data_IF_570066615400
#
_entry.id   IF_570066615400
#
_cell.length_a   1.000
_cell.length_b   1.000
_cell.length_c   1.000
_cell.angle_alpha   90.00
_cell.angle_beta   90.00
_cell.angle_gamma   90.00
#
_symmetry.space_group_name_H-M   'P 1'
#
loop_
_entity.id
_entity.type
_entity.pdbx_description
1 polymer ?
#
# COMPACT_ATOMS: atom_id res chain seq x y z
N UNK A 1 18.11 -25.14 6.06
CA UNK A 1 17.10 -24.02 6.49
C UNK A 1 17.52 -22.77 5.02
N UNK A 2 16.80 -22.80 4.49
CA UNK A 2 16.45 -21.59 2.88
C UNK A 2 16.55 -20.13 3.59
N UNK A 3 18.05 -19.33 3.61
CA UNK A 3 18.00 -18.22 3.84
C UNK A 3 17.17 -17.58 2.90
N UNK A 4 15.36 -16.70 3.59
CA UNK A 4 14.47 -15.83 2.87
C UNK A 4 15.12 -14.51 2.52
N UNK A 5 16.01 -14.85 0.75
CA UNK A 5 16.04 -13.71 0.39
C UNK A 5 15.01 -12.75 0.43
N UNK A 6 15.33 -11.85 1.30
CA UNK A 6 14.23 -10.42 1.38
C UNK A 6 14.63 -9.86 -0.14
N UNK A 7 13.63 -9.14 -0.71
CA UNK A 7 13.74 -8.27 -2.02
C UNK A 7 14.71 -7.20 -1.41
N UNK A 8 15.16 -6.42 -2.82
CA UNK A 8 15.97 -5.09 -2.40
C UNK A 8 15.03 -4.21 -1.43
N UNK A 9 16.16 -4.09 -0.40
CA UNK A 9 15.83 -2.69 0.63
C UNK A 9 15.05 -3.53 1.87
N UNK A 10 14.84 -4.53 1.86
CA UNK A 10 14.34 -5.28 2.71
C UNK A 10 15.41 -6.43 4.28
N UNK A 11 15.46 -6.03 5.68
CA UNK A 11 16.30 -6.58 6.00
C UNK A 11 15.34 -7.50 7.13
N UNK A 12 16.16 -8.20 8.24
CA UNK A 12 15.80 -9.34 8.80
C UNK A 12 14.83 -8.11 10.25
N UNK A 13 15.42 -7.10 10.40
CA UNK A 13 15.07 -5.71 11.42
C UNK A 13 13.64 -5.36 11.32
N UNK A 14 13.96 -4.51 9.31
CA UNK A 14 12.29 -3.80 9.01
C UNK A 14 11.08 -5.01 9.07
N UNK A 15 11.74 -6.64 8.66
CA UNK A 15 10.76 -7.25 8.73
C UNK A 15 10.01 -7.44 10.57
N UNK A 16 10.83 -8.00 11.27
CA UNK A 16 10.41 -8.19 12.88
C UNK A 16 9.92 -6.85 12.86
N UNK A 17 10.07 -5.55 12.99
CA UNK A 17 9.74 -4.18 13.16
C UNK A 17 7.80 -4.44 12.55
N UNK A 18 7.79 -4.64 11.48
CA UNK A 18 6.78 -4.94 10.74
C UNK A 18 5.69 -5.96 11.02
N UNK A 19 6.41 -7.17 11.37
CA UNK A 19 5.86 -8.09 12.30
C UNK A 19 5.17 -7.90 14.09
N UNK A 20 6.05 -7.17 14.77
CA UNK A 20 5.23 -6.34 15.84
C UNK A 20 4.43 -5.73 15.55
N UNK A 21 4.65 -4.70 14.22
CA UNK A 21 3.34 -3.53 14.46
C UNK A 21 1.90 -4.15 14.09
N UNK A 22 1.45 -5.15 13.55
CA UNK A 22 0.43 -5.82 12.79
C UNK A 22 0.29 -6.96 14.27
N UNK A 23 1.23 -7.76 15.14
CA UNK A 23 0.76 -8.72 16.00
C UNK A 23 0.15 -8.08 16.77
N UNK A 24 0.15 -6.62 17.29
CA UNK A 24 -0.25 -5.73 18.36
C UNK A 24 -0.97 -4.93 17.69
N UNK A 25 -1.72 -5.00 16.40
CA UNK A 25 -2.64 -4.01 16.11
C UNK A 25 -3.78 -4.60 16.36
N UNK A 26 -4.71 -2.99 16.84
CA UNK A 26 -6.32 -4.03 17.46
C UNK A 26 -7.13 -3.93 16.13
N UNK A 27 -8.45 -4.69 16.25
CA UNK A 27 -9.60 -4.46 14.87
C UNK A 27 -9.55 -3.02 14.24
N UNK A 28 -10.06 -2.22 15.45
CA UNK A 28 -10.11 -0.74 15.02
C UNK A 28 -9.26 0.34 14.09
N UNK A 29 -7.57 -0.43 15.09
CA UNK A 29 -6.21 0.48 14.17
C UNK A 29 -6.47 -0.03 12.89
N UNK A 30 -6.95 -1.67 12.68
CA UNK A 30 -6.49 -2.02 11.49
C UNK A 30 -8.24 -1.38 10.45
N UNK A 31 -9.08 -1.23 11.06
CA UNK A 31 -10.38 -0.62 10.35
C UNK A 31 -9.73 0.72 9.64
N UNK A 32 -9.20 1.66 10.65
CA UNK A 32 -8.99 2.97 10.59
C UNK A 32 -7.83 2.96 9.57
N UNK A 33 -6.51 2.17 9.45
CA UNK A 33 -6.00 2.07 8.63
C UNK A 33 -6.49 2.03 6.93
N UNK A 34 -7.21 1.29 6.75
CA UNK A 34 -8.31 0.66 5.86
C UNK A 34 -8.97 1.77 5.11
N UNK A 35 -10.04 2.58 6.37
CA UNK A 35 -10.34 3.87 6.14
C UNK A 35 -9.90 5.19 5.57
N UNK A 36 -8.79 5.07 6.22
CA UNK A 36 -7.67 6.24 5.93
C UNK A 36 -7.36 6.93 4.57
N UNK A 37 -7.68 5.27 3.59
CA UNK A 37 -7.36 5.72 2.55
C UNK A 37 -8.19 6.30 1.53
N UNK A 38 -9.77 6.15 1.93
CA UNK A 38 -10.92 7.21 1.74
C UNK A 38 -11.38 8.33 2.21
N UNK A 39 -10.75 8.67 2.92
CA UNK A 39 -10.45 10.06 3.93
C UNK A 39 -9.08 10.95 3.44
N UNK A 40 -8.04 10.58 2.45
CA UNK A 40 -7.11 11.34 2.30
C UNK A 40 -7.62 12.61 1.37
N UNK A 41 -7.10 13.74 1.49
CA UNK A 41 -7.36 14.81 1.08
C UNK A 41 -7.13 14.92 -0.63
N UNK A 42 -7.33 15.75 -1.46
CA UNK A 42 -7.07 15.39 -2.92
C UNK A 42 -7.01 14.42 -3.62
N UNK A 43 -7.52 13.05 -2.91
CA UNK A 43 -7.45 11.75 -3.64
C UNK A 43 -9.40 11.46 -3.65
N UNK A 44 -9.41 10.39 -4.43
CA UNK A 44 -10.88 10.40 -4.70
C UNK A 44 -11.25 8.62 -5.34
N UNK A 45 -11.82 7.81 -4.44
CA UNK A 45 -12.04 6.56 -5.00
C UNK A 45 -13.07 6.31 -5.81
N UNK A 46 -12.63 5.91 -6.86
CA UNK A 46 -13.71 5.58 -8.08
C UNK A 46 -13.24 4.08 -8.73
N UNK A 47 -14.77 3.27 -9.05
CA UNK A 47 -14.49 2.23 -9.39
C UNK A 47 -13.88 2.16 -10.69
N UNK A 48 -13.72 1.61 -11.50
CA UNK A 48 -12.54 1.99 -12.61
C UNK A 48 -12.54 -0.12 -12.83
N UNK A 49 -13.10 -0.37 -14.35
CA UNK A 49 -13.20 -1.79 -14.55
C UNK A 49 -12.14 -2.03 -15.32
N UNK A 50 -11.07 -3.01 -14.68
CA UNK A 50 -9.96 -3.86 -14.99
C UNK A 50 -9.18 -3.70 -16.15
N UNK A 51 -10.04 -3.56 -17.01
CA UNK A 51 -9.38 -3.71 -18.61
C UNK A 51 -9.06 -2.23 -18.70
N UNK A 52 -9.64 -1.11 -18.29
CA UNK A 52 -9.04 0.30 -18.28
C UNK A 52 -7.96 0.52 -17.15
N UNK A 53 -7.66 -0.07 -15.80
CA UNK A 53 -6.79 0.26 -15.09
C UNK A 53 -5.24 0.72 -15.81
N UNK A 54 -4.26 -0.08 -16.99
CA UNK A 54 -3.26 0.18 -17.27
C UNK A 54 -3.50 1.63 -18.14
N UNK A 55 -4.67 2.03 -18.49
CA UNK A 55 -4.81 3.37 -19.22
C UNK A 55 -4.87 5.02 -17.78
N UNK A 56 -5.58 4.16 -17.37
CA UNK A 56 -5.55 5.12 -15.51
C UNK A 56 -4.23 5.67 -15.61
N UNK A 57 -3.24 4.74 -15.21
CA UNK A 57 -2.15 4.79 -14.93
C UNK A 57 -1.41 5.59 -15.51
N UNK A 58 -1.45 5.56 -16.87
CA UNK A 58 -0.84 5.90 -18.06
C UNK A 58 -1.31 7.45 -18.14
N UNK A 59 -2.24 7.73 -17.30
CA UNK A 59 -3.11 8.92 -17.19
C UNK A 59 -1.79 9.79 -15.96
N UNK A 60 -2.36 9.37 -15.22
CA UNK A 60 -1.62 9.61 -14.12
C UNK A 60 -0.23 10.07 -13.78
N UNK A 61 0.54 9.39 -14.43
CA UNK A 61 1.93 9.09 -14.85
C UNK A 61 2.34 10.23 -15.31
N UNK A 62 0.98 11.10 -16.78
CA UNK A 62 1.86 11.99 -17.45
C UNK A 62 1.53 13.36 -16.42
N UNK A 63 0.33 13.10 -15.42
CA UNK A 63 0.31 14.42 -15.03
C UNK A 63 1.12 14.66 -13.85
N UNK A 64 1.73 13.67 -13.06
CA UNK A 64 3.12 13.70 -12.14
C UNK A 64 4.05 14.36 -12.95
N UNK A 65 4.42 13.98 -14.27
CA UNK A 65 5.49 14.69 -14.78
C UNK A 65 5.31 16.20 -15.39
N UNK A 66 4.06 16.71 -14.99
CA UNK A 66 4.02 17.87 -16.22
C UNK A 66 3.86 19.30 -14.05
#
# INVERSE_FOLDING_TARGET
>A
MKQSAFPPGWDSNRVAKILAHYETQTEDDALAEDEAVFEMDGQTMMEIPTVLVPEVRALLAKHKAA
#
